data_IF_103529769682
#
_entry.id   IF_103529769682
#
_cell.length_a   1.000
_cell.length_b   1.000
_cell.length_c   1.000
_cell.angle_alpha   90.00
_cell.angle_beta   90.00
_cell.angle_gamma   90.00
#
_symmetry.space_group_name_H-M   'P 1'
#
loop_
_entity.id
_entity.type
_entity.pdbx_description
1 polymer ?
#
# COMPACT_ATOMS: atom_id res chain seq x y z
N UNK A 1 11.70 28.40 -4.25
CA UNK A 1 12.61 27.47 -5.09
C UNK A 1 10.82 27.44 -6.38
N UNK A 2 10.80 28.00 -7.32
CA UNK A 2 10.05 27.80 -8.64
C UNK A 2 9.64 26.69 -9.11
N UNK A 3 8.37 26.02 -9.07
CA UNK A 3 8.24 24.71 -10.16
C UNK A 3 7.88 24.87 -11.68
N UNK A 4 8.88 24.46 -11.88
CA UNK A 4 8.94 24.26 -13.21
C UNK A 4 7.63 23.18 -13.89
N UNK A 5 6.77 24.06 -13.88
CA UNK A 5 5.66 23.02 -14.77
C UNK A 5 6.31 23.35 -16.40
N UNK A 6 6.81 22.32 -16.69
CA UNK A 6 6.87 22.16 -18.13
C UNK A 6 5.08 21.75 -18.55
N UNK A 7 4.63 22.81 -19.11
CA UNK A 7 3.88 22.77 -19.94
C UNK A 7 4.74 22.52 -21.32
N UNK A 8 4.48 21.33 -21.99
CA UNK A 8 4.30 20.81 -23.24
C UNK A 8 3.57 21.39 -24.12
N UNK A 9 4.03 22.29 -24.79
CA UNK A 9 3.49 23.68 -26.02
C UNK A 9 2.85 22.96 -26.65
N UNK A 10 1.57 22.67 -26.95
CA UNK A 10 1.16 22.49 -28.61
C UNK A 10 0.86 20.75 -28.87
N UNK A 11 0.49 19.98 -27.96
CA UNK A 11 0.33 18.34 -28.57
C UNK A 11 -1.17 18.74 -28.65
N UNK A 12 -1.95 18.91 -29.87
CA UNK A 12 -3.25 18.78 -30.08
C UNK A 12 -3.44 17.01 -29.90
N UNK A 13 -4.23 17.23 -29.15
CA UNK A 13 -4.93 15.03 -28.95
C UNK A 13 -4.90 14.34 -30.18
N UNK A 14 -4.22 13.53 -30.53
CA UNK A 14 -4.76 12.83 -31.48
C UNK A 14 -5.45 11.59 -31.31
N UNK A 15 -7.15 11.55 -32.18
CA UNK A 15 -7.80 10.61 -31.69
C UNK A 15 -7.52 9.25 -32.77
N UNK A 16 -6.82 9.31 -33.46
CA UNK A 16 -6.57 8.65 -34.91
C UNK A 16 -5.98 7.19 -34.74
N UNK A 17 -6.34 6.39 -34.17
CA UNK A 17 -5.89 5.05 -33.98
C UNK A 17 -4.03 5.39 -34.58
N UNK A 18 -3.81 5.01 -35.51
CA UNK A 18 -2.54 5.21 -36.20
C UNK A 18 -1.12 6.05 -35.45
N UNK A 19 -1.67 7.48 -35.30
CA UNK A 19 -1.63 8.31 -34.54
C UNK A 19 -1.34 7.89 -32.80
N UNK A 20 -2.03 7.46 -32.39
CA UNK A 20 -1.95 6.93 -30.76
C UNK A 20 -1.33 5.64 -30.58
N UNK A 21 -1.22 5.10 -31.72
CA UNK A 21 -0.31 3.83 -31.78
C UNK A 21 1.26 4.26 -31.70
N UNK A 22 1.86 5.25 -32.47
CA UNK A 22 2.88 5.56 -32.78
C UNK A 22 3.32 6.33 -31.45
N UNK A 23 2.69 7.36 -31.33
CA UNK A 23 3.17 8.00 -29.96
C UNK A 23 3.23 6.86 -28.84
N UNK A 24 2.66 6.07 -28.88
CA UNK A 24 2.92 5.10 -27.35
C UNK A 24 3.77 4.53 -27.55
N UNK A 25 4.16 3.81 -28.90
CA UNK A 25 5.52 3.00 -29.14
C UNK A 25 6.86 3.99 -29.20
N UNK A 26 6.41 5.19 -29.68
CA UNK A 26 7.74 6.31 -29.21
C UNK A 26 8.28 6.59 -28.18
N UNK A 27 6.83 6.61 -27.14
CA UNK A 27 7.49 7.19 -25.72
C UNK A 27 8.14 5.56 -25.08
N UNK A 28 7.03 4.68 -25.38
CA UNK A 28 8.01 3.16 -24.57
C UNK A 28 9.38 2.63 -25.46
N UNK A 29 9.46 3.16 -26.73
CA UNK A 29 10.68 3.04 -26.94
C UNK A 29 11.60 3.84 -26.09
N UNK A 30 11.19 5.21 -26.39
CA UNK A 30 12.13 6.16 -25.47
C UNK A 30 12.82 5.68 -24.08
N UNK A 31 11.90 5.61 -23.12
CA UNK A 31 11.55 4.49 -22.23
C UNK A 31 12.45 3.61 -21.47
N UNK A 32 12.49 2.86 -22.24
CA UNK A 32 13.00 1.47 -22.13
C UNK A 32 14.43 1.56 -23.25
N UNK A 33 15.37 2.43 -24.28
CA UNK A 33 16.34 2.73 -24.58
C UNK A 33 17.21 3.83 -24.36
N UNK A 34 16.68 4.74 -23.45
CA UNK A 34 17.30 5.31 -22.56
C UNK A 34 17.42 4.62 -21.44
N UNK A 35 19.01 4.06 -21.41
CA UNK A 35 19.69 3.50 -20.53
C UNK A 35 20.26 4.89 -19.79
N UNK A 36 19.29 4.95 -18.46
CA UNK A 36 19.75 6.21 -17.94
C UNK A 36 21.22 5.58 -17.18
N UNK A 37 22.54 5.81 -17.75
CA UNK A 37 23.22 5.61 -16.53
C UNK A 37 23.42 6.13 -15.47
N UNK A 38 22.28 6.73 -15.20
CA UNK A 38 22.23 7.15 -13.97
C UNK A 38 21.31 6.98 -12.86
N UNK A 39 20.21 5.73 -13.32
CA UNK A 39 20.18 4.57 -12.58
C UNK A 39 20.98 4.20 -11.60
N UNK A 40 21.00 4.90 -9.89
CA UNK A 40 21.99 4.07 -8.85
C UNK A 40 22.16 2.72 -9.28
N UNK A 41 22.82 2.51 -9.52
CA UNK A 41 22.98 0.67 -9.17
C UNK A 41 22.49 0.36 -8.35
N UNK A 42 21.48 -0.65 -8.30
CA UNK A 42 20.52 -0.98 -6.85
C UNK A 42 21.43 -1.07 -6.39
N UNK A 43 21.27 0.36 -5.18
CA UNK A 43 22.36 0.31 -3.83
C UNK A 43 21.76 -0.91 -3.03
N UNK A 44 22.43 -2.15 -2.84
CA UNK A 44 21.51 -2.61 -1.63
C UNK A 44 21.31 -2.25 -0.82
N UNK A 45 20.16 -2.07 -0.95
CA UNK A 45 19.42 -1.41 0.48
C UNK A 45 19.55 -1.75 1.65
N UNK A 46 20.74 -1.18 2.52
CA UNK A 46 20.89 -1.50 3.51
C UNK A 46 19.48 -1.68 4.38
N UNK A 47 19.01 -2.52 4.99
CA UNK A 47 17.96 -3.27 5.40
C UNK A 47 18.25 -2.30 6.67
N UNK A 48 18.05 -1.49 6.84
CA UNK A 48 17.66 -0.71 8.43
C UNK A 48 16.68 -1.17 8.76
N UNK A 49 17.32 -2.01 9.87
CA UNK A 49 15.98 -3.13 10.92
C UNK A 49 15.15 -1.52 12.11
N UNK A 50 14.55 -0.62 11.29
CA UNK A 50 13.38 0.18 11.70
C UNK A 50 12.75 -0.40 12.85
N UNK A 51 13.43 -0.16 13.74
CA UNK A 51 12.55 -0.66 15.22
C UNK A 51 10.73 -0.59 15.27
N UNK A 52 10.20 -1.64 15.35
CA UNK A 52 8.98 -1.60 14.94
C UNK A 52 7.97 -1.27 16.42
N UNK A 53 6.86 -0.51 16.20
CA UNK A 53 6.60 -0.42 17.63
C UNK A 53 5.63 -1.40 18.12
N UNK A 54 5.24 -1.83 19.16
CA UNK A 54 4.59 -2.66 19.68
C UNK A 54 3.20 -1.89 19.97
N UNK A 55 2.70 -3.00 19.13
CA UNK A 55 0.88 -2.73 18.87
C UNK A 55 0.30 -2.19 20.78
N UNK A 56 -1.02 -1.78 20.62
CA UNK A 56 -1.14 -1.33 22.17
C UNK A 56 -2.35 -1.62 21.84
N UNK A 57 -2.68 -2.05 23.18
CA UNK A 57 -4.30 -2.55 24.00
C UNK A 57 -5.83 -1.74 22.90
N UNK A 58 -5.14 -0.46 23.09
CA UNK A 58 -6.11 0.45 22.58
C UNK A 58 -6.48 0.55 20.97
N UNK A 59 -5.11 -0.08 19.93
CA UNK A 59 -5.63 -0.59 18.92
C UNK A 59 -6.24 -1.43 18.56
N UNK A 60 -5.95 -2.51 18.82
CA UNK A 60 -6.76 -4.10 18.94
C UNK A 60 -7.89 -3.89 19.64
N UNK A 61 -8.81 -3.05 20.72
CA UNK A 61 -9.59 -2.89 20.95
C UNK A 61 -10.63 -2.20 19.66
N UNK A 62 -10.05 -1.04 19.18
CA UNK A 62 -10.07 -0.13 18.38
C UNK A 62 -10.52 -0.90 16.61
N UNK A 63 -9.81 -1.64 16.61
CA UNK A 63 -9.47 -2.95 15.48
C UNK A 63 -10.84 -3.35 15.79
N UNK A 64 -11.10 -4.25 16.42
CA UNK A 64 -12.06 -5.08 17.01
C UNK A 64 -13.72 -4.59 16.93
N UNK A 65 -13.75 -3.44 17.56
CA UNK A 65 -15.20 -2.30 17.49
C UNK A 65 -15.50 -1.68 16.45
N UNK A 66 -14.36 -1.58 15.47
CA UNK A 66 -14.57 -0.83 13.98
C UNK A 66 -15.06 -1.92 13.00
N UNK A 67 -15.37 -3.52 12.99
CA UNK A 67 -15.86 -4.43 12.62
C UNK A 67 -17.32 -4.01 11.79
N UNK A 68 -17.79 -4.39 10.59
CA UNK A 68 -18.81 -4.02 10.44
C UNK A 68 -19.90 -5.41 11.32
N UNK A 69 -20.87 -5.46 11.89
CA UNK A 69 -22.02 -6.32 11.95
C UNK A 69 -22.41 -6.89 10.66
N UNK A 70 -23.29 -7.96 11.11
CA UNK A 70 -24.05 -8.77 10.10
C UNK A 70 -23.12 -9.25 9.07
N UNK A 71 -22.07 -9.63 8.89
CA UNK A 71 -21.08 -10.07 7.87
C UNK A 71 -21.09 -12.09 8.30
N UNK A 72 -20.81 -12.69 7.21
CA UNK A 72 -20.76 -13.76 6.62
C UNK A 72 -19.75 -14.24 8.19
N UNK A 73 -20.18 -15.43 8.36
CA UNK A 73 -19.07 -16.25 9.38
C UNK A 73 -17.96 -16.95 8.45
N UNK A 74 -16.81 -16.93 9.44
CA UNK A 74 -15.96 -17.29 9.23
C UNK A 74 -15.84 -18.86 9.28
N UNK A 75 -15.23 -19.66 9.17
CA UNK A 75 -14.60 -21.19 9.19
C UNK A 75 -14.77 -21.41 10.67
N UNK A 76 -14.43 -20.51 11.36
CA UNK A 76 -14.51 -20.52 13.18
C UNK A 76 -16.03 -20.51 13.42
N UNK A 77 -17.27 -20.01 12.98
CA UNK A 77 -18.73 -19.66 12.96
C UNK A 77 -18.86 -18.42 14.00
N UNK A 78 -17.53 -17.73 14.29
CA UNK A 78 -17.49 -16.89 15.00
C UNK A 78 -18.12 -15.31 14.58
N UNK A 79 -19.09 -14.58 14.77
CA UNK A 79 -19.51 -13.81 14.27
C UNK A 79 -18.89 -12.13 14.93
N UNK A 80 -18.63 -11.02 14.25
CA UNK A 80 -18.26 -10.04 14.53
C UNK A 80 -18.59 -9.33 16.03
N UNK A 81 -20.18 -9.38 15.89
CA UNK A 81 -21.05 -9.15 17.13
C UNK A 81 -20.15 -9.88 18.60
N UNK A 82 -19.76 -11.19 18.55
CA UNK A 82 -19.16 -11.40 19.62
C UNK A 82 -18.05 -11.10 19.58
N UNK A 83 -16.98 -10.98 18.43
CA UNK A 83 -15.72 -10.53 18.95
C UNK A 83 -16.06 -8.99 19.22
N UNK A 84 -16.78 -8.62 19.01
CA UNK A 84 -16.75 -6.91 19.80
C UNK A 84 -17.39 -7.19 21.28
N UNK A 85 -18.11 -8.49 21.67
CA UNK A 85 -18.63 -7.79 23.07
C UNK A 85 -17.68 -8.58 24.17
N UNK A 86 -16.40 -9.12 23.10
CA UNK A 86 -15.54 -10.05 24.21
C UNK A 86 -14.59 -9.27 23.74
N UNK A 87 -14.48 -7.89 23.36
CA UNK A 87 -13.29 -7.35 22.74
C UNK A 87 -12.12 -6.91 24.12
N UNK A 88 -12.55 -6.80 24.90
CA UNK A 88 -12.08 -6.19 26.34
C UNK A 88 -11.02 -7.84 26.80
N UNK A 89 -11.38 -8.96 26.84
CA UNK A 89 -11.56 -10.08 27.41
C UNK A 89 -10.23 -10.73 26.39
N UNK A 90 -10.48 -10.63 25.11
CA UNK A 90 -9.46 -11.53 23.87
C UNK A 90 -8.40 -10.46 23.74
N UNK A 91 -8.43 -9.02 23.98
CA UNK A 91 -7.53 -8.02 23.51
C UNK A 91 -6.14 -8.16 24.03
N UNK A 92 -6.16 -9.10 25.53
CA UNK A 92 -4.63 -9.00 26.00
C UNK A 92 -3.77 -10.14 24.75
N UNK A 93 -4.22 -11.32 24.45
CA UNK A 93 -4.28 -12.31 23.89
C UNK A 93 -3.94 -12.43 22.34
N UNK A 94 -4.98 -11.20 21.89
CA UNK A 94 -4.11 -10.86 20.40
C UNK A 94 -3.06 -9.72 20.75
N UNK A 95 -3.26 -8.91 21.19
CA UNK A 95 -1.78 -8.07 21.60
C UNK A 95 -0.22 -8.63 21.51
N UNK A 96 -0.31 -9.53 22.30
CA UNK A 96 0.59 -10.77 22.96
C UNK A 96 1.09 -11.63 21.66
N UNK A 97 0.16 -12.16 21.38
CA UNK A 97 0.29 -12.86 19.62
C UNK A 97 0.55 -12.03 18.84
N UNK A 98 0.34 -10.88 18.59
CA UNK A 98 1.17 -9.88 17.48
C UNK A 98 2.30 -9.53 17.44
N UNK A 99 2.58 -8.52 18.84
CA UNK A 99 3.95 -8.53 18.99
C UNK A 99 4.89 -9.50 19.96
N UNK A 100 4.17 -11.06 19.42
CA UNK A 100 5.57 -12.01 19.32
C UNK A 100 6.01 -12.02 18.20
N UNK A 101 5.35 -11.80 17.49
CA UNK A 101 5.78 -12.01 15.71
C UNK A 101 6.39 -10.92 15.05
N UNK A 102 6.00 -9.92 15.94
CA UNK A 102 6.63 -8.98 15.11
C UNK A 102 7.94 -8.30 15.29
N UNK A 103 8.84 -8.56 13.96
CA UNK A 103 10.42 -8.49 13.46
C UNK A 103 11.25 -7.25 14.83
#
# INVERSE_FOLDING_TARGET
>A
MKTKSEKNKNEKPTAKRFSIVKVATDFYKKLYTETDSTLPAEEEKEIYEEEIPCILKSEVVKAIQSQKSDKALGDDKISNEILKQSSIEICRFVMSLFNEILP
#
